data_IF_295279221668
#
_entry.id   IF_295279221668
#
_cell.length_a   1.000
_cell.length_b   1.000
_cell.length_c   1.000
_cell.angle_alpha   90.00
_cell.angle_beta   90.00
_cell.angle_gamma   90.00
#
_symmetry.space_group_name_H-M   'P 1'
#
loop_
_entity.id
_entity.type
_entity.pdbx_description
1 polymer ?
#
# COMPACT_ATOMS: atom_id res chain seq x y z
N UNK A 1 16.31 -45.41 21.86
CA UNK A 1 15.25 -45.12 22.50
C UNK A 1 14.39 -44.35 22.14
N UNK A 2 13.11 -44.96 21.31
CA UNK A 2 12.31 -44.45 20.52
C UNK A 2 10.80 -43.95 21.85
N UNK A 3 10.83 -42.35 21.52
CA UNK A 3 9.83 -41.95 22.37
C UNK A 3 8.52 -41.03 21.28
N UNK A 4 7.82 -42.18 20.87
CA UNK A 4 7.07 -41.63 19.89
C UNK A 4 5.65 -40.65 21.14
N UNK A 5 5.34 -39.67 21.23
CA UNK A 5 3.95 -39.04 21.49
C UNK A 5 3.41 -38.55 20.03
N UNK A 6 2.34 -38.81 19.87
CA UNK A 6 1.36 -38.28 18.66
C UNK A 6 -0.08 -38.91 19.23
N UNK A 7 -0.92 -38.31 19.12
CA UNK A 7 -1.74 -36.72 18.76
C UNK A 7 -2.70 -37.00 19.83
N UNK A 8 -3.47 -36.07 20.40
CA UNK A 8 -4.12 -36.39 21.66
C UNK A 8 -5.37 -34.86 20.77
N UNK A 9 -6.78 -35.13 20.15
CA UNK A 9 -7.70 -34.31 20.34
C UNK A 9 -7.84 -33.13 18.99
N UNK A 10 -8.58 -33.89 17.54
CA UNK A 10 -9.86 -34.02 17.71
C UNK A 10 -10.52 -32.65 17.26
N UNK A 11 -10.83 -32.45 15.83
CA UNK A 11 -12.19 -31.93 15.65
C UNK A 11 -12.49 -30.55 16.25
N UNK A 12 -12.21 -29.33 15.11
CA UNK A 12 -13.31 -28.59 14.73
C UNK A 12 -12.97 -27.79 13.33
N UNK A 13 -12.96 -28.74 12.80
CA UNK A 13 -13.32 -27.94 10.94
C UNK A 13 -14.89 -26.77 11.21
N UNK A 14 -14.47 -25.77 11.20
CA UNK A 14 -15.59 -24.80 11.22
C UNK A 14 -15.64 -24.48 9.93
N UNK A 15 -16.38 -25.20 8.85
CA UNK A 15 -16.13 -24.64 7.81
C UNK A 15 -17.55 -23.51 8.01
N UNK A 16 -17.81 -22.53 8.20
CA UNK A 16 -18.66 -21.52 8.14
C UNK A 16 -18.67 -21.62 6.46
N UNK A 17 -19.60 -21.72 5.96
CA UNK A 17 -19.86 -21.37 4.20
C UNK A 17 -20.54 -20.26 4.33
N UNK A 18 -19.52 -19.43 4.12
CA UNK A 18 -19.74 -18.00 3.24
C UNK A 18 -20.78 -18.33 2.00
N UNK A 19 -22.21 -18.74 1.97
CA UNK A 19 -22.99 -18.40 0.88
C UNK A 19 -22.48 -17.01 0.15
N UNK A 20 -22.33 -17.35 -1.04
CA UNK A 20 -21.53 -16.03 -1.51
C UNK A 20 -23.11 -15.21 -2.65
N UNK A 21 -23.62 -14.80 -1.85
CA UNK A 21 -24.84 -13.91 -2.38
C UNK A 21 -24.46 -13.04 -3.20
N UNK A 22 -24.35 -12.85 -4.45
CA UNK A 22 -24.04 -12.21 -5.42
C UNK A 22 -24.64 -11.36 -5.59
N UNK A 23 -24.40 -10.29 -4.46
CA UNK A 23 -25.16 -8.72 -4.95
C UNK A 23 -24.69 -7.85 -6.43
N UNK A 24 -25.57 -8.30 -7.38
CA UNK A 24 -25.52 -7.17 -8.50
C UNK A 24 -26.06 -5.85 -8.54
N UNK A 25 -25.18 -5.53 -8.29
CA UNK A 25 -25.17 -4.10 -8.46
C UNK A 25 -25.36 -3.72 -9.98
N UNK A 26 -26.00 -3.01 -10.37
CA UNK A 26 -26.19 -2.49 -11.60
C UNK A 26 -25.36 -0.97 -12.04
N UNK A 27 -24.99 -0.91 -13.09
CA UNK A 27 -23.88 0.50 -13.67
C UNK A 27 -25.11 1.75 -12.77
N UNK A 28 -26.55 1.62 -13.25
CA UNK A 28 -27.37 2.93 -13.34
C UNK A 28 -27.30 3.61 -11.99
N UNK A 29 -27.06 2.31 -10.84
CA UNK A 29 -27.56 2.87 -9.37
C UNK A 29 -26.17 3.42 -8.79
N UNK A 30 -25.25 3.69 -9.39
CA UNK A 30 -23.84 3.79 -8.72
C UNK A 30 -24.41 5.58 -9.42
N UNK A 31 -24.78 5.97 -10.40
CA UNK A 31 -25.06 7.74 -10.10
C UNK A 31 -25.85 7.87 -8.88
N UNK A 32 -26.21 7.40 -7.82
CA UNK A 32 -27.02 7.86 -7.39
C UNK A 32 -26.48 7.79 -5.94
N UNK A 33 -25.36 7.54 -5.50
CA UNK A 33 -24.27 7.68 -4.51
C UNK A 33 -23.52 8.46 -4.47
N UNK A 34 -23.38 9.77 -5.20
CA UNK A 34 -22.15 10.54 -5.59
C UNK A 34 -22.16 12.05 -4.04
N UNK A 35 -22.87 11.77 -3.49
CA UNK A 35 -22.79 13.13 -2.01
C UNK A 35 -22.75 12.87 -0.89
N UNK A 36 -22.19 11.71 -0.38
CA UNK A 36 -21.83 10.99 0.83
C UNK A 36 -20.14 11.19 1.08
N UNK A 37 -19.83 12.16 1.46
CA UNK A 37 -18.20 12.48 2.29
C UNK A 37 -18.12 11.31 3.28
N UNK A 38 -17.69 10.10 3.02
CA UNK A 38 -17.00 9.68 4.04
C UNK A 38 -15.74 9.86 4.09
N UNK A 39 -15.24 10.81 5.32
CA UNK A 39 -13.85 11.34 5.71
C UNK A 39 -12.65 10.13 5.54
N UNK A 40 -11.92 9.88 4.82
CA UNK A 40 -11.35 8.50 4.59
C UNK A 40 -11.17 7.42 3.68
N UNK A 41 -12.10 7.85 2.01
CA UNK A 41 -12.46 7.52 1.28
C UNK A 41 -11.67 7.82 0.02
N UNK A 42 -10.26 7.27 -0.03
CA UNK A 42 -9.60 7.50 -1.40
C UNK A 42 -10.09 6.61 -2.40
N UNK A 43 -10.77 7.77 -3.19
CA UNK A 43 -11.04 7.41 -4.69
C UNK A 43 -9.91 6.93 -5.17
N UNK A 44 -10.20 5.35 -5.85
CA UNK A 44 -9.05 4.46 -6.93
C UNK A 44 -9.29 5.40 -8.13
N UNK A 45 -8.01 6.24 -7.88
CA UNK A 45 -8.06 7.30 -9.26
C UNK A 45 -7.60 6.80 -10.27
N UNK A 46 -8.37 6.36 -11.25
CA UNK A 46 -7.48 5.75 -12.79
C UNK A 46 -6.93 6.47 -13.47
N UNK A 47 -5.48 5.89 -13.40
CA UNK A 47 -4.64 6.53 -14.06
C UNK A 47 -3.84 8.35 -14.46
N UNK A 48 -4.89 9.10 -14.45
CA UNK A 48 -4.77 10.42 -14.81
C UNK A 48 -3.97 11.19 -13.58
N UNK A 49 -4.22 10.57 -12.64
CA UNK A 49 -3.76 11.32 -11.25
C UNK A 49 -2.56 10.72 -10.66
N UNK A 50 -1.80 9.22 -11.24
CA UNK A 50 -0.58 9.04 -10.66
C UNK A 50 0.16 10.10 -10.69
N UNK A 51 1.10 10.32 -9.47
CA UNK A 51 2.58 11.49 -9.16
C UNK A 51 1.89 13.00 -9.39
N UNK A 52 0.36 13.53 -8.93
CA UNK A 52 -0.23 14.51 -8.85
C UNK A 52 0.96 15.22 -8.31
N UNK A 53 1.27 15.02 -7.35
CA UNK A 53 2.42 15.92 -6.61
C UNK A 53 3.54 16.14 -6.96
N UNK A 54 3.68 15.85 -8.17
CA UNK A 54 5.45 15.75 -8.98
C UNK A 54 5.12 16.64 -10.14
N UNK A 55 6.10 18.18 -10.13
CA UNK A 55 6.31 18.84 -11.82
C UNK A 55 6.57 17.68 -12.81
N UNK A 56 5.74 18.24 -13.81
CA UNK A 56 5.75 17.40 -15.03
C UNK A 56 7.34 17.89 -15.60
N UNK A 57 8.38 16.76 -15.15
CA UNK A 57 9.69 17.10 -15.44
C UNK A 57 10.23 15.59 -16.19
N UNK A 58 10.80 15.35 -16.71
CA UNK A 58 11.65 14.58 -17.19
C UNK A 58 12.07 13.56 -16.12
N UNK A 59 12.23 13.34 -14.98
CA UNK A 59 12.36 12.62 -13.85
C UNK A 59 11.18 11.81 -13.48
N UNK A 60 10.06 12.58 -13.28
CA UNK A 60 8.69 12.10 -13.30
C UNK A 60 8.40 11.28 -14.50
N UNK A 61 8.83 11.43 -15.64
CA UNK A 61 8.52 10.39 -16.69
C UNK A 61 9.66 9.07 -16.72
N UNK A 62 10.68 9.64 -16.09
CA UNK A 62 11.64 8.15 -16.01
C UNK A 62 11.29 7.37 -15.03
N UNK A 63 10.36 8.08 -13.94
CA UNK A 63 10.20 6.68 -12.55
C UNK A 63 9.19 6.08 -13.29
N UNK A 64 8.17 6.68 -13.53
CA UNK A 64 6.40 5.87 -14.68
C UNK A 64 7.11 4.90 -15.87
N UNK A 65 7.86 5.28 -16.76
CA UNK A 65 8.95 4.43 -17.46
C UNK A 65 9.04 3.26 -16.71
N UNK A 66 10.36 3.48 -15.49
CA UNK A 66 10.70 2.47 -14.98
C UNK A 66 10.19 1.55 -14.47
N UNK A 67 9.01 1.78 -14.07
CA UNK A 67 7.60 1.01 -13.48
C UNK A 67 7.12 0.16 -14.04
N UNK A 68 6.74 1.05 -15.18
CA UNK A 68 6.17 0.38 -16.69
C UNK A 68 6.76 -0.68 -16.78
N UNK A 69 8.21 -0.77 -17.48
CA UNK A 69 9.13 -1.80 -17.72
C UNK A 69 9.17 -2.87 -16.77
N UNK A 70 9.42 -2.63 -15.49
CA UNK A 70 9.75 -3.31 -13.99
C UNK A 70 8.47 -4.17 -13.97
N UNK A 71 7.67 -3.99 -14.08
CA UNK A 71 6.21 -4.27 -14.21
C UNK A 71 5.40 -5.28 -15.52
N UNK A 72 5.64 -5.02 -16.70
CA UNK A 72 5.58 -5.46 -17.93
C UNK A 72 5.71 -7.02 -17.90
N UNK A 73 4.58 -7.85 -17.66
CA UNK A 73 5.21 -9.87 -17.70
C UNK A 73 5.43 -10.26 -18.94
N UNK A 74 5.08 -9.55 -20.11
CA UNK A 74 5.70 -9.93 -21.42
C UNK A 74 7.03 -8.98 -21.61
N UNK A 75 7.87 -8.42 -20.86
CA UNK A 75 8.50 -7.34 -20.99
C UNK A 75 10.04 -8.37 -20.61
N UNK A 76 11.27 -7.37 -21.25
CA UNK A 76 12.43 -8.21 -20.89
C UNK A 76 13.48 -7.40 -19.60
N UNK A 77 12.23 -6.40 -19.07
CA UNK A 77 12.76 -5.83 -17.68
C UNK A 77 12.31 -6.60 -16.40
N UNK A 78 11.43 -7.49 -16.78
CA UNK A 78 10.23 -7.76 -15.95
C UNK A 78 10.70 -8.09 -15.04
N UNK A 79 10.18 -7.67 -13.97
CA UNK A 79 11.05 -8.57 -12.15
C UNK A 79 9.49 -9.08 -11.40
N UNK A 80 10.10 -9.67 -10.90
CA UNK A 80 8.50 -10.70 -10.20
C UNK A 80 8.48 -9.97 -8.91
N UNK A 81 7.24 -10.52 -8.62
CA UNK A 81 6.32 -9.46 -7.40
C UNK A 81 7.31 -9.36 -6.06
N UNK A 82 7.58 -10.63 -5.64
CA UNK A 82 8.36 -10.55 -4.38
C UNK A 82 10.26 -9.74 -4.62
N UNK A 83 10.09 -9.99 -6.05
CA UNK A 83 11.37 -9.23 -6.02
C UNK A 83 12.01 -7.28 -5.86
N UNK A 84 10.21 -6.94 -6.42
CA UNK A 84 10.29 -5.57 -6.12
C UNK A 84 10.08 -4.29 -4.99
N UNK A 85 11.63 -4.70 -4.12
CA UNK A 85 12.02 -3.58 -3.28
C UNK A 85 12.28 -2.54 -3.60
N UNK A 86 11.73 -1.39 -3.28
CA UNK A 86 12.84 0.13 -3.35
C UNK A 86 12.74 0.35 -1.85
N UNK A 87 14.11 1.14 -1.99
CA UNK A 87 14.67 1.72 -0.78
C UNK A 87 14.67 2.74 -0.30
N UNK A 88 14.05 3.99 0.03
CA UNK A 88 14.38 5.31 0.20
C UNK A 88 14.85 5.59 1.63
N UNK A 89 15.79 6.79 1.49
CA UNK A 89 16.33 7.36 2.89
C UNK A 89 15.04 8.30 3.77
N UNK A 90 15.16 8.43 4.95
CA UNK A 90 14.30 9.18 5.46
C UNK A 90 14.94 10.42 5.41
N UNK A 91 15.71 11.54 6.52
CA UNK A 91 16.11 12.93 6.20
C UNK A 91 16.47 12.92 4.89
N UNK A 92 15.89 14.07 4.86
CA UNK A 92 16.20 15.30 3.80
C UNK A 92 15.73 14.63 2.03
N UNK A 93 15.34 12.92 2.53
CA UNK A 93 14.31 12.37 1.31
C UNK A 93 12.98 12.87 1.75
N UNK A 94 12.06 11.98 2.30
CA UNK A 94 10.94 11.97 2.94
C UNK A 94 10.29 13.04 4.43
N UNK A 95 11.66 13.38 4.98
CA UNK A 95 11.30 14.25 5.97
C UNK A 95 12.43 15.81 5.96
N UNK A 96 11.79 16.84 6.25
CA UNK A 96 12.73 17.96 6.67
C UNK A 96 13.47 17.24 7.35
N UNK A 97 14.65 17.42 7.12
CA UNK A 97 16.35 18.11 8.22
C UNK A 97 17.08 18.84 8.51
N UNK A 98 16.35 20.10 8.02
CA UNK A 98 16.84 21.39 8.30
C UNK A 98 15.65 22.29 9.10
N UNK A 99 15.98 23.09 10.75
CA UNK A 99 17.23 22.87 10.74
C UNK A 99 18.36 21.59 11.59
N UNK A 100 17.46 20.89 12.09
CA UNK A 100 17.43 19.76 12.92
C UNK A 100 17.05 18.39 12.51
N UNK A 101 17.26 17.29 12.46
CA UNK A 101 16.63 15.93 12.13
C UNK A 101 15.10 15.86 13.26
N UNK A 102 14.21 15.43 12.66
CA UNK A 102 12.90 15.52 13.08
C UNK A 102 13.42 15.00 14.31
N UNK A 103 13.56 13.51 14.62
CA UNK A 103 14.37 12.88 15.88
C UNK A 103 14.16 13.53 16.81
N UNK A 104 15.61 14.51 16.78
CA UNK A 104 15.83 15.23 17.65
C UNK A 104 14.87 16.61 17.93
N UNK A 105 14.17 17.00 17.29
CA UNK A 105 13.18 17.80 17.50
C UNK A 105 11.82 17.14 18.61
N UNK A 106 11.84 16.33 17.99
CA UNK A 106 10.68 15.38 18.80
C UNK A 106 11.40 14.99 20.46
N UNK A 107 12.69 14.33 20.40
CA UNK A 107 13.05 14.17 21.79
C UNK A 107 13.17 15.53 22.77
N UNK A 108 13.81 16.75 22.56
CA UNK A 108 13.84 17.93 22.75
C UNK A 108 11.98 17.97 23.29
N UNK A 109 11.40 18.30 22.14
CA UNK A 109 9.80 18.54 22.76
C UNK A 109 9.64 17.66 24.26
N UNK A 110 9.66 16.34 23.79
CA UNK A 110 9.40 15.17 24.80
C UNK A 110 9.75 15.28 26.60
N UNK A 111 11.55 15.73 25.90
CA UNK A 111 12.38 15.97 27.28
C UNK A 111 11.86 17.38 28.40
N UNK A 112 11.12 18.20 27.48
CA UNK A 112 11.02 19.95 28.08
C UNK A 112 9.55 19.32 28.28
N UNK A 113 8.36 18.56 28.14
CA UNK A 113 7.12 18.35 28.60
C UNK A 113 7.03 17.99 29.56
N UNK A 114 8.01 17.22 29.99
CA UNK A 114 7.97 16.43 31.53
C UNK A 114 7.93 17.46 32.61
#
# INVERSE_FOLDING_TARGET
MFRRILPIIASAIIASAISATSVTVNASDVSAVSSQTVPGQYNVETGAQTLSGWKDTKLKQNILDFVKRVTDRSGKDFVPVEDRIAVFDNDGTLLCEKPAYFQVIFARDSAVSR
#
